data_IF_442442498588
#
_entry.id   IF_442442498588
#
_cell.length_a   1.000
_cell.length_b   1.000
_cell.length_c   1.000
_cell.angle_alpha   90.00
_cell.angle_beta   90.00
_cell.angle_gamma   90.00
#
_symmetry.space_group_name_H-M   'P 1'
#
loop_
_entity.id
_entity.type
_entity.pdbx_description
1 polymer ?
#
# COMPACT_ATOMS: atom_id res chain seq x y z
N UNK A 1 8.96 15.13 -3.47
CA UNK A 1 10.08 14.58 -3.65
C UNK A 1 10.78 13.97 -4.95
N UNK A 2 11.92 14.10 -5.33
CA UNK A 2 12.41 13.61 -6.97
C UNK A 2 12.85 12.09 -6.92
N UNK A 3 12.20 11.27 -7.47
CA UNK A 3 12.45 10.11 -7.53
C UNK A 3 13.27 9.91 -8.80
N UNK A 4 14.51 9.46 -8.52
CA UNK A 4 15.66 9.68 -9.15
C UNK A 4 16.13 8.10 -10.06
N UNK A 5 15.14 7.13 -9.77
CA UNK A 5 15.46 6.23 -11.19
C UNK A 5 13.92 5.65 -11.12
N UNK A 6 14.03 4.54 -12.00
CA UNK A 6 12.59 3.33 -11.93
C UNK A 6 12.66 2.61 -10.47
N UNK A 7 13.94 1.81 -10.27
CA UNK A 7 14.39 1.30 -9.59
C UNK A 7 14.13 1.79 -8.25
N UNK A 8 14.01 2.68 -7.66
CA UNK A 8 13.76 3.71 -6.95
C UNK A 8 12.06 3.88 -6.61
N UNK A 9 11.42 4.11 -7.85
CA UNK A 9 9.96 3.93 -8.24
C UNK A 9 9.27 2.66 -7.46
N UNK A 10 10.02 1.52 -8.28
CA UNK A 10 9.30 0.03 -7.61
C UNK A 10 9.59 -0.29 -6.61
N UNK A 11 11.16 0.30 -5.70
CA UNK A 11 11.21 0.03 -4.08
C UNK A 11 10.10 0.87 -3.51
N UNK A 12 10.00 1.88 -3.94
CA UNK A 12 9.32 2.51 -2.90
C UNK A 12 7.88 2.05 -2.95
N UNK A 13 6.76 1.81 -4.25
CA UNK A 13 5.96 0.50 -4.73
C UNK A 13 5.68 -0.91 -4.04
N UNK A 14 6.52 -1.03 -3.57
CA UNK A 14 7.55 -2.29 -2.88
C UNK A 14 6.86 -2.38 -1.50
N UNK A 15 7.35 -0.85 -0.58
CA UNK A 15 7.17 -0.58 0.58
C UNK A 15 5.73 0.14 0.85
N UNK A 16 5.60 0.61 0.20
CA UNK A 16 3.90 1.18 0.04
C UNK A 16 3.32 -0.10 0.23
N UNK A 17 2.93 -1.51 -0.95
CA UNK A 17 2.62 -2.62 -1.08
C UNK A 17 2.75 -3.41 0.55
N UNK A 18 4.02 -3.55 1.00
CA UNK A 18 3.81 -4.12 2.02
C UNK A 18 3.64 -3.60 3.94
N UNK A 19 3.24 -2.05 3.44
CA UNK A 19 2.99 -1.50 4.56
C UNK A 19 0.73 -1.22 4.25
N UNK A 20 0.75 -1.32 2.78
CA UNK A 20 -0.60 -2.09 2.58
C UNK A 20 -1.50 -3.48 3.10
N UNK A 21 -0.35 -4.31 3.14
CA UNK A 21 -0.56 -5.87 3.60
C UNK A 21 -0.40 -5.71 5.41
N UNK A 22 0.46 -4.93 5.86
CA UNK A 22 0.23 -4.86 7.20
C UNK A 22 -0.74 -4.02 7.99
N UNK A 23 -1.45 -2.96 7.22
CA UNK A 23 -2.22 -2.40 7.71
C UNK A 23 -3.57 -3.81 7.45
N UNK A 24 -3.87 -4.44 6.67
CA UNK A 24 -4.68 -5.26 6.28
C UNK A 24 -4.96 -6.78 7.32
N UNK A 25 -3.68 -6.82 7.36
CA UNK A 25 -3.36 -7.74 8.84
C UNK A 25 -3.98 -7.10 9.87
N UNK A 26 -3.93 -6.10 10.34
CA UNK A 26 -3.82 -5.18 11.35
C UNK A 26 -5.54 -5.34 11.76
N UNK A 27 -5.99 -4.98 10.71
CA UNK A 27 -7.46 -4.81 10.58
C UNK A 27 -8.08 -6.26 10.89
N UNK A 28 -7.83 -7.22 9.69
CA UNK A 28 -8.41 -8.60 10.47
C UNK A 28 -7.99 -8.91 12.24
N UNK A 29 -7.07 -8.59 12.65
CA UNK A 29 -6.84 -9.04 13.81
C UNK A 29 -7.77 -8.31 14.51
N UNK A 30 -7.87 -6.82 14.55
CA UNK A 30 -9.00 -6.06 15.06
C UNK A 30 -10.62 -6.23 15.30
N UNK A 31 -10.74 -6.92 13.97
CA UNK A 31 -12.34 -7.67 13.32
C UNK A 31 -12.46 -9.47 14.44
N UNK A 32 -11.10 -9.68 14.40
CA UNK A 32 -11.05 -11.02 15.44
C UNK A 32 -11.15 -10.50 16.77
N UNK A 33 -10.32 -9.92 17.39
CA UNK A 33 -10.78 -9.16 18.72
C UNK A 33 -11.98 -9.12 18.96
N UNK A 34 -13.11 -8.44 17.90
CA UNK A 34 -14.13 -7.97 18.57
C UNK A 34 -15.23 -9.06 18.18
N UNK A 35 -14.77 -10.28 17.99
CA UNK A 35 -15.44 -11.56 17.40
C UNK A 35 -16.34 -11.18 16.40
N UNK A 36 -15.76 -10.34 15.48
CA UNK A 36 -16.70 -10.08 13.62
C UNK A 36 -16.32 -10.62 12.79
N UNK A 37 -15.40 -11.79 12.92
CA UNK A 37 -15.13 -12.90 11.74
C UNK A 37 -16.55 -13.24 10.88
N UNK A 38 -17.31 -13.38 11.61
CA UNK A 38 -18.25 -13.71 10.39
C UNK A 38 -19.50 -12.55 9.70
N UNK A 39 -18.57 -11.60 9.64
CA UNK A 39 -19.85 -10.50 8.88
C UNK A 39 -18.68 -10.13 7.15
N UNK A 40 -19.32 -10.00 6.38
CA UNK A 40 -19.44 -10.25 5.14
C UNK A 40 -18.17 -9.15 5.10
N UNK A 41 -17.69 -7.56 5.92
CA UNK A 41 -16.65 -7.01 6.23
C UNK A 41 -15.75 -7.78 6.07
N UNK A 42 -14.79 -9.06 7.10
CA UNK A 42 -14.31 -9.59 7.05
C UNK A 42 -13.68 -10.48 6.46
N UNK A 43 -14.73 -10.78 5.36
CA UNK A 43 -14.51 -11.21 3.80
C UNK A 43 -13.60 -10.00 2.95
N UNK A 44 -14.35 -9.01 2.66
CA UNK A 44 -14.37 -8.03 1.95
C UNK A 44 -12.74 -7.68 2.57
N UNK A 45 -12.20 -7.24 3.56
CA UNK A 45 -10.78 -6.79 4.14
C UNK A 45 -10.00 -8.00 3.65
N UNK A 46 -10.23 -9.57 4.08
CA UNK A 46 -9.52 -10.87 3.57
C UNK A 46 -8.93 -10.87 2.18
N UNK A 47 -9.72 -10.21 1.42
CA UNK A 47 -9.48 -10.06 -0.19
C UNK A 47 -8.88 -9.11 -0.52
N UNK A 48 -9.15 -8.03 -0.17
CA UNK A 48 -7.92 -7.03 -0.26
C UNK A 48 -6.57 -7.11 0.39
N UNK A 49 -6.43 -8.24 1.40
CA UNK A 49 -5.38 -8.15 1.96
C UNK A 49 -4.55 -9.71 0.87
N UNK A 50 -5.48 -10.33 0.44
CA UNK A 50 -5.22 -11.04 -0.81
C UNK A 50 -4.17 -10.43 -1.84
N UNK A 51 -5.09 -9.00 -2.11
CA UNK A 51 -5.32 -8.42 -3.81
C UNK A 51 -3.40 -7.48 -3.47
N UNK A 52 -3.20 -7.07 -2.02
CA UNK A 52 -1.88 -6.46 -2.28
C UNK A 52 -1.02 -6.98 -2.12
N UNK A 53 -1.03 -8.22 -1.24
CA UNK A 53 -0.04 -9.61 -1.36
C UNK A 53 0.36 -9.92 -2.88
N UNK A 54 -0.54 -9.52 -3.65
CA UNK A 54 -0.26 -9.68 -5.19
C UNK A 54 -0.03 -9.21 -5.84
N UNK A 55 -0.20 -7.64 -5.47
CA UNK A 55 0.26 -6.64 -5.96
C UNK A 55 1.89 -6.16 -5.31
N UNK A 56 2.36 -6.82 -4.48
CA UNK A 56 3.69 -6.49 -3.87
C UNK A 56 4.40 -7.53 -4.32
N UNK A 57 3.75 -8.76 -4.87
CA UNK A 57 4.22 -10.03 -5.30
C UNK A 57 5.12 -9.27 -6.68
N UNK A 58 3.96 -8.85 -7.78
CA UNK A 58 4.27 -8.48 -8.50
C UNK A 58 5.39 -6.97 -8.83
N UNK A 59 5.16 -6.11 -8.18
CA UNK A 59 6.53 -5.34 -7.67
C UNK A 59 7.64 -5.54 -7.36
N UNK A 60 7.90 -6.82 -6.67
CA UNK A 60 9.31 -7.57 -6.37
C UNK A 60 9.21 -7.85 -7.19
N UNK A 61 8.80 -8.75 -8.29
CA UNK A 61 9.39 -9.52 -9.61
C UNK A 61 9.90 -8.52 -10.62
N UNK A 62 9.57 -7.04 -10.65
CA UNK A 62 9.92 -5.72 -11.24
C UNK A 62 11.08 -5.21 -10.62
N UNK A 63 11.17 -5.55 -9.37
CA UNK A 63 12.57 -5.13 -8.92
C UNK A 63 13.98 -5.90 -8.88
N UNK A 64 14.90 -5.07 -9.59
CA UNK A 64 15.81 -6.04 -10.53
C UNK A 64 17.09 -5.91 -9.07
N UNK A 65 16.76 -4.57 -7.77
CA UNK A 65 17.92 -3.94 -7.37
C UNK A 65 18.13 -2.60 -6.94
N UNK A 66 18.35 -1.81 -6.19
CA UNK A 66 19.05 -0.74 -6.12
C UNK A 66 20.15 -0.46 -6.08
N UNK A 67 21.23 0.16 -6.87
CA UNK A 67 22.39 0.39 -6.69
C UNK A 67 22.46 2.23 -5.60
N UNK A 68 22.05 1.66 -4.53
CA UNK A 68 21.62 2.59 -3.00
C UNK A 68 22.37 2.41 -1.84
N UNK A 69 23.06 2.88 -1.05
CA UNK A 69 23.89 3.24 0.13
C UNK A 69 22.51 2.65 0.18
N UNK A 70 22.63 1.72 2.25
CA UNK A 70 21.83 1.35 3.17
C UNK A 70 20.99 2.84 3.62
N UNK A 71 21.90 3.50 3.97
CA UNK A 71 21.04 5.06 4.07
C UNK A 71 20.34 5.40 3.42
N UNK A 72 20.58 5.37 1.63
CA UNK A 72 19.64 5.87 1.16
C UNK A 72 18.41 4.99 0.83
N UNK A 73 18.35 3.95 0.89
CA UNK A 73 17.18 2.92 1.39
C UNK A 73 16.40 3.04 2.44
N UNK A 74 16.88 3.64 3.60
CA UNK A 74 16.34 3.18 4.45
C UNK A 74 15.59 4.75 4.72
N UNK A 75 16.32 6.13 4.28
CA UNK A 75 15.50 7.18 3.82
C UNK A 75 14.27 6.72 2.61
N UNK A 76 14.00 5.89 1.09
CA UNK A 76 13.29 5.61 0.77
C UNK A 76 12.04 4.85 1.63
N UNK A 77 12.47 3.85 2.81
CA UNK A 77 11.24 3.07 3.11
C UNK A 77 10.71 4.31 4.25
N UNK A 78 11.77 5.51 4.87
CA UNK A 78 10.91 5.95 5.75
C UNK A 78 9.84 7.24 4.70
N UNK A 79 10.47 7.23 3.86
CA UNK A 79 9.32 8.18 2.40
C UNK A 79 8.16 7.19 1.49
N UNK A 80 8.33 6.14 1.92
CA UNK A 80 7.16 5.21 1.34
C UNK A 80 6.07 5.02 2.27
N UNK A 81 6.91 5.02 3.98
CA UNK A 81 5.82 4.74 5.17
C UNK A 81 4.90 6.35 5.22
N UNK A 82 5.71 7.15 5.29
CA UNK A 82 4.85 8.74 5.35
C UNK A 82 3.75 9.23 4.03
N UNK A 83 4.17 8.00 2.62
CA UNK A 83 2.97 8.34 1.68
C UNK A 83 1.59 7.56 2.04
N UNK A 84 1.79 6.44 2.59
CA UNK A 84 0.17 5.68 3.06
C UNK A 84 -0.11 6.56 4.55
N UNK A 85 0.58 6.19 5.22
CA UNK A 85 0.44 7.39 6.44
C UNK A 85 1.58 8.29 7.04
N UNK A 86 0.60 9.52 7.61
CA UNK A 86 1.87 10.23 8.14
C UNK A 86 2.83 9.47 9.39
N UNK A 87 3.84 9.39 9.46
CA UNK A 87 4.76 8.72 10.48
C UNK A 87 4.47 7.15 10.47
N UNK A 88 4.13 6.81 9.07
CA UNK A 88 3.96 5.18 8.51
C UNK A 88 2.54 4.59 9.74
N UNK A 89 2.69 3.41 9.50
CA UNK A 89 1.42 2.47 10.20
C UNK A 89 1.87 3.03 11.52
N UNK A 90 2.64 2.92 12.43
CA UNK A 90 3.12 3.43 13.52
C UNK A 90 2.48 4.77 13.69
N UNK A 91 2.71 5.45 13.21
CA UNK A 91 1.67 7.05 13.24
C UNK A 91 -0.06 6.46 12.82
N UNK A 92 0.05 5.95 12.24
CA UNK A 92 -1.63 5.37 12.20
C UNK A 92 -2.20 5.22 13.74
N UNK A 93 -2.06 3.88 13.94
CA UNK A 93 -2.27 3.56 15.21
C UNK A 93 -2.23 4.42 16.14
N UNK A 94 -0.86 5.61 16.37
CA UNK A 94 -1.34 6.69 17.50
C UNK A 94 -2.42 7.34 17.31
N UNK A 95 -2.30 7.83 16.11
CA UNK A 95 -3.88 8.72 15.52
C UNK A 95 -5.14 7.59 15.82
N UNK A 96 -5.01 6.40 16.80
CA UNK A 96 -6.23 5.38 16.87
C UNK A 96 -7.22 4.89 15.51
N UNK A 97 -6.47 5.10 14.44
CA UNK A 97 -6.85 4.52 12.93
C UNK A 97 -7.09 3.18 12.93
N UNK A 98 -6.33 2.66 13.90
CA UNK A 98 -6.48 1.25 13.73
C UNK A 98 -7.48 -0.02 15.11
N UNK A 99 -8.39 0.72 15.89
CA UNK A 99 -8.54 0.67 17.53
C UNK A 99 -10.47 0.17 16.91
N UNK A 100 -10.54 0.37 16.03
CA UNK A 100 -12.45 0.16 15.31
C UNK A 100 -12.39 0.44 13.97
N UNK A 101 -13.52 -0.49 13.77
CA UNK A 101 -13.68 -0.60 12.23
C UNK A 101 -13.86 0.70 11.54
N UNK A 102 -14.74 1.96 11.84
CA UNK A 102 -14.59 2.87 11.57
C UNK A 102 -13.52 3.73 11.18
N UNK A 103 -12.51 3.61 11.86
CA UNK A 103 -11.27 4.02 11.66
C UNK A 103 -10.41 3.27 11.19
N UNK A 104 -10.34 2.00 10.92
CA UNK A 104 -9.68 1.37 9.71
C UNK A 104 -10.34 1.66 8.54
N UNK A 105 -11.31 1.83 8.15
CA UNK A 105 -11.84 2.00 7.13
C UNK A 105 -11.43 3.00 6.38
N UNK A 106 -11.41 4.10 7.72
CA UNK A 106 -10.68 5.54 6.77
C UNK A 106 -9.60 5.91 6.67
N UNK A 107 -8.67 4.61 7.03
CA UNK A 107 -7.31 4.43 7.05
C UNK A 107 -7.01 3.60 5.44
N UNK A 108 -7.84 2.53 5.12
CA UNK A 108 -7.77 1.81 4.18
C UNK A 108 -8.06 2.67 3.20
N UNK A 109 -9.43 3.72 2.78
CA UNK A 109 -9.37 4.64 2.22
C UNK A 109 -8.27 5.57 1.85
N UNK A 110 -8.24 5.62 2.98
CA UNK A 110 -6.19 6.73 2.51
C UNK A 110 -5.50 6.29 1.87
N UNK A 111 -5.27 5.09 2.30
CA UNK A 111 -4.21 4.45 1.69
C UNK A 111 -3.93 3.65 0.20
N UNK A 112 -5.60 3.29 -0.12
CA UNK A 112 -5.73 3.53 -1.65
C UNK A 112 -5.77 4.06 -2.46
N UNK A 113 -6.58 5.54 -2.36
CA UNK A 113 -6.37 6.52 -3.00
C UNK A 113 -4.77 7.08 -2.98
N UNK A 114 -3.89 7.54 -1.78
CA UNK A 114 -2.44 7.40 -1.84
C UNK A 114 -1.82 6.76 -2.85
N UNK A 115 -1.56 5.36 -2.88
CA UNK A 115 -1.44 4.36 -3.42
C UNK A 115 -1.99 4.97 -5.11
N UNK A 116 -3.47 4.58 -5.82
CA UNK A 116 -3.12 4.95 -7.32
C UNK A 116 -2.95 5.88 -7.47
N UNK A 117 -2.75 7.08 -6.47
CA UNK A 117 -1.99 8.19 -7.22
C UNK A 117 -0.69 8.24 -6.97
N UNK A 118 0.01 7.45 -6.94
CA UNK A 118 1.04 7.65 -6.47
C UNK A 118 1.82 6.21 -7.60
N UNK A 119 1.26 5.39 -8.02
CA UNK A 119 1.63 4.28 -8.59
C UNK A 119 1.44 5.24 -10.20
N UNK A 120 0.47 5.61 -10.23
CA UNK A 120 0.79 7.10 -11.73
C UNK A 120 1.76 7.59 -11.61
N UNK A 121 1.92 8.51 -10.76
CA UNK A 121 3.20 8.98 -10.70
C UNK A 121 4.54 8.67 -11.01
N UNK A 122 4.57 7.06 -10.61
CA UNK A 122 6.06 6.69 -10.52
C UNK A 122 5.92 6.06 -12.24
N UNK A 123 4.60 5.65 -13.10
CA UNK A 123 4.73 5.29 -14.28
C UNK A 123 5.03 6.32 -15.32
N UNK A 124 4.80 7.36 -14.80
CA UNK A 124 5.07 8.80 -15.81
C UNK A 124 6.51 8.77 -15.47
N UNK A 125 7.32 8.34 -14.79
CA UNK A 125 8.64 8.58 -14.42
C UNK A 125 9.65 7.36 -14.89
N UNK A 126 8.89 6.15 -15.35
CA UNK A 126 9.22 4.67 -15.46
C UNK A 126 9.19 4.38 -17.47
N UNK A 127 10.39 4.23 -17.59
CA UNK A 127 10.60 4.18 -19.20
C UNK A 127 10.31 2.27 -19.72
N UNK A 128 10.72 1.69 -18.34
CA UNK A 128 9.98 0.15 -18.74
C UNK A 128 8.82 -0.03 -19.26
N UNK A 129 8.58 -0.57 -20.09
CA UNK A 129 7.06 -0.66 -20.68
C UNK A 129 6.50 -1.64 -19.75
N UNK A 130 7.04 -3.15 -18.74
CA UNK A 130 6.45 -4.00 -18.25
C UNK A 130 5.98 -3.18 -17.23
N UNK A 131 6.86 -2.32 -16.26
CA UNK A 131 6.91 -1.99 -15.38
C UNK A 131 5.60 -1.00 -15.10
N UNK A 132 5.66 0.24 -16.02
CA UNK A 132 4.77 0.94 -16.46
C UNK A 132 3.18 0.62 -16.60
N UNK A 133 3.28 -0.70 -17.42
CA UNK A 133 2.21 -1.53 -17.02
C UNK A 133 1.72 -1.99 -16.20
N UNK A 134 2.03 -2.36 -14.93
CA UNK A 134 1.91 -2.90 -13.87
C UNK A 134 1.57 -1.92 -13.03
N UNK A 135 2.27 -0.86 -12.76
CA UNK A 135 2.03 0.29 -12.26
C UNK A 135 0.58 0.76 -12.25
N UNK A 136 0.67 0.96 -13.23
CA UNK A 136 -0.78 1.85 -14.30
C UNK A 136 -2.02 0.67 -13.74
N UNK A 137 -1.83 -0.49 -14.02
CA UNK A 137 -2.94 -1.91 -13.76
C UNK A 137 -3.22 -1.73 -12.48
N UNK A 138 -2.25 -2.05 -11.47
CA UNK A 138 -2.54 -1.90 -10.09
C UNK A 138 -2.81 -0.51 -9.87
N UNK A 139 -2.25 0.33 -10.36
CA UNK A 139 -3.55 1.89 -9.85
C UNK A 139 -4.51 2.27 -9.82
N UNK A 140 -5.11 1.18 -11.27
CA UNK A 140 -6.46 0.91 -11.10
C UNK A 140 -7.24 -0.20 -10.43
N UNK A 141 -6.57 -1.25 -10.04
CA UNK A 141 -7.23 -2.19 -8.85
C UNK A 141 -7.42 -0.87 -7.63
N UNK A 142 -6.45 -0.58 -7.15
CA UNK A 142 -6.89 0.36 -5.62
C UNK A 142 -8.03 1.32 -6.22
N UNK A 143 -8.51 2.01 -7.26
CA UNK A 143 -8.93 2.41 -7.40
C UNK A 143 -10.40 1.39 -7.08
N UNK A 144 -10.80 0.75 -7.55
CA UNK A 144 -11.79 -0.83 -7.33
C UNK A 144 -11.98 -0.74 -6.04
N UNK A 145 -10.46 -0.88 -5.04
CA UNK A 145 -10.47 -1.18 -3.86
C UNK A 145 -11.08 0.42 -3.06
N UNK A 146 -10.59 1.32 -3.39
CA UNK A 146 -11.23 2.36 -2.90
C UNK A 146 -13.02 2.49 -2.86
N UNK A 147 -13.34 2.20 -4.35
CA UNK A 147 -14.82 1.91 -4.59
C UNK A 147 -15.52 0.83 -3.55
N UNK A 148 -15.46 -0.07 -3.61
CA UNK A 148 -15.59 -1.01 -2.49
C UNK A 148 -16.02 -0.66 -1.15
N UNK A 149 -14.64 0.06 -0.86
CA UNK A 149 -14.69 0.77 0.91
C UNK A 149 -15.66 1.81 1.28
N UNK A 150 -16.15 2.34 0.07
CA UNK A 150 -16.68 3.36 0.39
C UNK A 150 -18.41 3.17 0.13
N UNK A 151 -18.74 2.24 -0.98
CA UNK A 151 -19.74 1.30 -0.93
C UNK A 151 -20.46 1.55 0.18
#
# INVERSE_FOLDING_TARGET
MLIKSEQEAIFLACEMESAAVHLYERAMLVMQQLGREGEELYLQISLMLADEQEHLRQFRALYTGLDASIEQQLSLSAIADGILFEGGLMGAVRQGLLTDVDSMLKAAILAEAASAKKYREFAELTTNPEAKSALLLIAAEEDKHLNHLVE
#
